data_IF_675850387513
#
_entry.id   IF_675850387513
#
_cell.length_a   1.000
_cell.length_b   1.000
_cell.length_c   1.000
_cell.angle_alpha   90.00
_cell.angle_beta   90.00
_cell.angle_gamma   90.00
#
_symmetry.space_group_name_H-M   'P 1'
#
loop_
_entity.id
_entity.type
_entity.pdbx_description
1 polymer ?
#
# COMPACT_ATOMS: atom_id res chain seq x y z
N UNK A 1 -14.86 7.04 11.31
CA UNK A 1 -13.65 7.46 9.80
C UNK A 1 -13.21 5.99 9.25
N UNK A 2 -13.32 5.95 7.65
CA UNK A 2 -13.26 4.69 7.35
C UNK A 2 -11.77 5.23 6.62
N UNK A 3 -10.55 4.53 6.78
CA UNK A 3 -9.66 4.60 6.17
C UNK A 3 -8.79 3.54 5.17
N UNK A 4 -8.80 3.68 3.74
CA UNK A 4 -8.33 2.77 2.63
C UNK A 4 -7.06 2.72 1.89
N UNK A 5 -6.21 2.24 2.24
CA UNK A 5 -4.81 2.08 1.70
C UNK A 5 -4.90 0.93 0.79
N UNK A 6 -4.16 0.94 0.29
CA UNK A 6 -3.13 0.15 -0.98
C UNK A 6 -2.26 -0.56 -1.10
N UNK A 7 -2.62 -1.77 -0.86
CA UNK A 7 -1.09 -2.52 -0.76
C UNK A 7 -0.59 -3.75 -2.04
N UNK A 8 0.98 -3.30 -2.31
CA UNK A 8 1.71 -4.23 -3.25
C UNK A 8 0.81 -3.49 -4.51
N UNK A 9 0.94 -2.34 -4.53
CA UNK A 9 0.78 -0.93 -5.40
C UNK A 9 1.56 -1.76 -6.94
N UNK A 10 2.74 -1.41 -6.81
CA UNK A 10 4.18 -2.19 -7.69
C UNK A 10 4.70 -3.22 -7.44
N UNK A 11 4.67 -3.76 -5.94
CA UNK A 11 5.97 -4.64 -5.85
C UNK A 11 5.72 -5.44 -6.52
N UNK A 12 4.50 -6.23 -6.89
CA UNK A 12 4.37 -7.47 -7.94
C UNK A 12 4.77 -7.40 -9.55
N UNK A 13 5.12 -6.22 -9.54
CA UNK A 13 6.00 -5.57 -10.90
C UNK A 13 7.45 -5.88 -10.66
N UNK A 14 8.01 -5.20 -9.80
CA UNK A 14 9.38 -4.60 -9.61
C UNK A 14 10.59 -5.61 -8.60
N UNK A 15 9.46 -6.97 -7.73
CA UNK A 15 10.21 -7.41 -6.13
C UNK A 15 11.72 -8.04 -6.92
N UNK A 16 11.50 -8.33 -8.25
CA UNK A 16 12.88 -9.56 -8.42
C UNK A 16 13.63 -8.57 -8.96
N UNK A 17 13.50 -7.62 -9.34
CA UNK A 17 14.71 -6.02 -9.88
C UNK A 17 15.38 -5.30 -7.71
N UNK A 18 14.81 -5.67 -7.09
CA UNK A 18 15.64 -5.25 -5.91
C UNK A 18 15.81 -5.95 -5.04
N UNK A 19 17.27 -6.05 -5.46
CA UNK A 19 18.49 -6.62 -4.67
C UNK A 19 19.10 -6.30 -3.54
N UNK A 20 18.99 -5.03 -3.67
CA UNK A 20 19.78 -4.00 -2.71
C UNK A 20 19.24 -3.68 -1.73
N UNK A 21 19.51 -3.70 -0.33
CA UNK A 21 19.16 -3.54 0.96
C UNK A 21 18.44 -1.95 1.26
N UNK A 22 19.51 -0.66 0.63
CA UNK A 22 18.88 0.42 0.55
C UNK A 22 17.77 0.78 -0.84
N UNK A 23 17.98 0.14 -1.85
CA UNK A 23 16.72 0.20 -3.20
C UNK A 23 15.31 -0.16 -2.31
N UNK A 24 15.74 -0.99 -1.69
CA UNK A 24 14.26 -2.04 -1.01
C UNK A 24 13.39 -1.11 0.01
N UNK A 25 14.45 -0.52 0.69
CA UNK A 25 14.05 0.46 1.88
C UNK A 25 13.29 1.94 0.94
N UNK A 26 13.83 2.41 0.04
CA UNK A 26 13.47 3.47 -0.77
C UNK A 26 12.30 2.67 -1.18
N UNK A 27 12.14 1.97 -2.13
CA UNK A 27 10.86 1.45 -2.70
C UNK A 27 9.66 0.98 -1.78
N UNK A 28 10.33 0.66 -0.90
CA UNK A 28 8.91 0.71 0.56
C UNK A 28 8.59 1.71 0.82
N UNK A 29 9.35 2.73 0.55
CA UNK A 29 9.06 4.18 1.19
C UNK A 29 8.22 4.92 0.38
N UNK A 30 8.46 5.13 -0.86
CA UNK A 30 7.58 4.69 -2.12
C UNK A 30 6.40 3.97 -2.13
N UNK A 31 5.88 2.75 -1.96
CA UNK A 31 4.90 2.45 -1.95
C UNK A 31 3.79 2.91 -1.05
N UNK A 32 4.55 3.07 0.11
CA UNK A 32 3.74 3.90 1.58
C UNK A 32 3.23 5.02 1.39
N UNK A 33 3.74 5.93 0.20
CA UNK A 33 3.29 6.99 0.06
C UNK A 33 1.86 6.35 -1.53
N UNK A 34 2.29 5.61 -2.25
CA UNK A 34 1.41 5.35 -3.58
C UNK A 34 0.16 4.68 -2.68
N UNK A 35 -0.05 3.89 -1.84
CA UNK A 35 -0.75 3.29 -1.07
C UNK A 35 -2.10 4.35 -0.44
N UNK A 36 -2.18 5.75 -0.57
CA UNK A 36 -2.75 6.80 0.11
C UNK A 36 -3.44 7.34 -1.09
N UNK A 37 -2.56 7.75 -2.15
CA UNK A 37 -2.88 8.48 -3.37
C UNK A 37 -3.75 7.77 -4.43
N UNK A 38 -4.65 8.50 -5.12
CA UNK A 38 -5.11 7.96 -6.36
C UNK A 38 -3.87 8.42 -7.41
N UNK A 39 -3.95 7.44 -8.58
CA UNK A 39 -4.77 6.30 -9.31
C UNK A 39 -4.06 5.13 -9.05
N UNK A 40 -2.96 4.99 -7.76
CA UNK A 40 -2.23 4.47 -7.58
C UNK A 40 -3.08 3.07 -6.52
N UNK A 41 -3.64 3.80 -5.87
CA UNK A 41 -4.50 2.93 -4.96
C UNK A 41 -5.74 2.75 -4.95
N UNK A 42 -6.23 2.88 -6.37
CA UNK A 42 -7.26 2.04 -7.21
C UNK A 42 -6.78 0.86 -7.93
N UNK A 43 -5.46 0.50 -8.36
CA UNK A 43 -4.66 -0.27 -9.12
C UNK A 43 -4.12 -1.36 -7.73
N UNK A 44 -4.02 -1.03 -6.74
CA UNK A 44 -3.58 -2.15 -5.85
C UNK A 44 -3.90 -3.84 -5.87
N UNK A 45 -3.18 -4.04 -5.63
CA UNK A 45 -3.87 -5.81 -5.52
C UNK A 45 -4.02 -5.76 -4.17
N UNK A 46 -4.04 -5.31 -3.55
CA UNK A 46 -4.64 -5.65 -1.68
C UNK A 46 -5.37 -4.40 -1.59
N UNK A 47 -6.31 -4.14 -0.73
CA UNK A 47 -6.71 -2.75 0.54
C UNK A 47 -6.73 -3.78 1.83
N UNK A 48 -5.63 -2.55 2.59
CA UNK A 48 -6.23 -2.61 3.84
C UNK A 48 -6.95 -1.22 4.49
N UNK A 49 -8.40 -2.35 4.51
CA UNK A 49 -9.40 -1.21 5.69
C UNK A 49 -9.18 -0.95 6.99
N UNK A 50 -9.36 0.43 7.62
CA UNK A 50 -9.36 0.59 8.62
C UNK A 50 -11.27 1.25 8.87
N UNK A 51 -11.75 0.54 9.56
CA UNK A 51 -13.17 1.07 10.04
C UNK A 51 -13.71 0.78 12.01
N UNK A 52 -13.62 1.69 11.99
CA UNK A 52 -14.43 1.69 13.63
C UNK A 52 -15.84 0.78 13.49
N UNK A 53 -16.58 -0.09 14.40
CA UNK A 53 -17.19 -1.00 14.91
C UNK A 53 -18.30 -0.21 15.11
N UNK A 54 -19.24 0.47 14.41
CA UNK A 54 -20.40 1.11 14.54
C UNK A 54 -21.31 0.41 15.59
N UNK A 55 -21.32 0.41 17.25
CA UNK A 55 -22.17 -0.22 18.14
C UNK A 55 -22.42 -1.70 17.59
N UNK A 56 -22.38 -2.31 19.35
CA UNK A 56 -23.73 -3.07 19.48
C UNK A 56 -23.64 -2.53 21.25
N UNK A 57 -25.42 -2.74 21.59
CA UNK A 57 -25.26 -2.21 22.73
C UNK A 57 -24.38 -2.73 24.48
#
# INVERSE_FOLDING_TARGET
>A
MRRAYGVRVFADLISEELKEEDAVKAFVSLELRAARLEPYRSVARLYHLIGKRCGAP
#
